data_IF_880595116123
#
_entry.id   IF_880595116123
#
_cell.length_a   1.000
_cell.length_b   1.000
_cell.length_c   1.000
_cell.angle_alpha   90.00
_cell.angle_beta   90.00
_cell.angle_gamma   90.00
#
_symmetry.space_group_name_H-M   'P 1'
#
loop_
_entity.id
_entity.type
_entity.pdbx_description
1 polymer ?
#
# COMPACT_ATOMS: atom_id res chain seq x y z
N UNK A 1 23.09 25.66 -2.20
CA UNK A 1 21.92 25.14 -2.49
C UNK A 1 21.31 25.24 -0.55
N UNK A 2 20.08 26.22 -0.78
CA UNK A 2 19.40 26.33 1.06
C UNK A 2 18.87 25.40 1.38
N UNK A 3 18.94 24.97 2.89
CA UNK A 3 18.60 23.73 3.36
C UNK A 3 16.98 23.57 3.71
N UNK A 4 16.40 23.06 3.25
CA UNK A 4 14.74 23.42 2.95
C UNK A 4 14.67 22.23 4.24
N UNK A 5 13.98 22.55 5.73
CA UNK A 5 14.15 22.77 6.74
C UNK A 5 12.75 22.10 6.54
N UNK A 6 11.92 20.79 7.25
CA UNK A 6 10.77 20.20 7.36
C UNK A 6 10.40 19.91 8.63
N UNK A 7 9.19 20.80 9.06
CA UNK A 7 8.79 20.70 10.75
C UNK A 7 7.09 19.78 10.66
N UNK A 8 7.45 19.15 11.34
CA UNK A 8 6.00 18.35 12.11
C UNK A 8 4.67 19.49 12.71
N UNK A 9 3.41 19.02 12.52
CA UNK A 9 2.12 19.42 13.10
C UNK A 9 2.25 19.98 14.10
N UNK A 10 3.05 19.10 15.17
CA UNK A 10 3.32 19.22 16.70
C UNK A 10 3.92 20.59 16.66
N UNK A 11 4.96 20.60 16.32
CA UNK A 11 6.20 21.82 16.04
C UNK A 11 5.34 23.28 15.64
N UNK A 12 4.85 23.10 14.54
CA UNK A 12 3.99 24.11 13.68
C UNK A 12 3.17 24.85 14.98
N UNK A 13 1.94 23.99 15.50
CA UNK A 13 1.13 24.28 16.37
C UNK A 13 1.85 25.31 17.65
N UNK A 14 2.50 24.59 18.35
CA UNK A 14 3.62 24.70 19.47
C UNK A 14 4.54 26.59 19.35
N UNK A 15 4.93 26.75 17.97
CA UNK A 15 5.52 28.19 17.50
C UNK A 15 4.33 28.90 17.26
N UNK A 16 2.99 28.59 16.64
CA UNK A 16 1.90 29.17 17.09
C UNK A 16 1.40 29.57 17.84
N UNK A 17 1.12 28.72 18.69
CA UNK A 17 0.65 28.95 20.44
C UNK A 17 1.54 30.18 20.92
N UNK A 18 3.18 29.89 21.26
CA UNK A 18 3.70 30.64 21.62
C UNK A 18 3.64 31.61 20.94
N UNK A 19 3.81 32.13 19.54
CA UNK A 19 3.21 33.47 19.16
C UNK A 19 2.11 34.07 19.31
N UNK A 20 0.67 32.97 19.79
CA UNK A 20 -0.53 34.23 20.46
C UNK A 20 -0.68 34.46 21.89
N UNK A 21 0.60 33.64 22.75
CA UNK A 21 0.74 34.34 24.02
C UNK A 21 1.92 35.56 23.65
N UNK A 22 2.64 35.53 22.89
CA UNK A 22 3.65 36.75 22.47
C UNK A 22 3.26 37.44 21.24
N UNK A 23 4.16 37.50 20.16
CA UNK A 23 4.27 38.39 18.95
C UNK A 23 5.23 37.78 17.76
N UNK A 24 4.78 36.97 17.00
CA UNK A 24 5.04 35.85 15.66
C UNK A 24 6.17 36.35 15.42
N UNK A 25 6.83 37.82 15.43
CA UNK A 25 8.58 38.44 15.94
C UNK A 25 8.97 37.69 16.91
N UNK A 26 8.74 37.47 18.46
CA UNK A 26 9.33 36.39 19.45
C UNK A 26 9.37 35.12 18.92
N UNK A 27 8.24 34.50 18.47
CA UNK A 27 8.18 33.11 18.06
C UNK A 27 9.32 32.40 17.23
N UNK A 28 9.03 33.72 15.94
CA UNK A 28 10.27 33.63 15.02
C UNK A 28 11.63 33.31 15.54
N UNK A 29 12.32 34.05 16.42
CA UNK A 29 13.52 34.02 17.20
C UNK A 29 13.28 33.09 18.40
N UNK A 30 12.79 32.54 19.10
CA UNK A 30 12.40 31.49 19.98
C UNK A 30 12.49 30.39 19.29
N UNK A 31 12.09 29.86 18.00
CA UNK A 31 12.01 28.70 17.17
C UNK A 31 13.41 28.21 15.86
N UNK A 32 14.04 29.61 16.11
CA UNK A 32 14.48 29.91 14.50
C UNK A 32 13.81 29.49 13.39
N UNK A 33 12.84 29.71 13.11
CA UNK A 33 12.08 29.99 12.24
C UNK A 33 11.66 31.27 11.07
N UNK A 34 11.37 31.53 9.99
CA UNK A 34 11.70 32.66 9.59
C UNK A 34 9.94 33.34 9.87
N UNK A 35 9.74 34.86 10.35
CA UNK A 35 8.45 35.39 10.69
C UNK A 35 7.40 35.01 10.02
N UNK A 36 7.71 34.68 8.24
CA UNK A 36 6.50 34.58 6.94
C UNK A 36 6.27 33.32 7.54
N UNK A 37 6.73 32.33 7.88
CA UNK A 37 6.24 30.92 8.26
C UNK A 37 5.64 30.73 9.62
N UNK A 38 5.81 31.66 10.67
CA UNK A 38 4.93 31.58 11.56
C UNK A 38 3.29 32.27 11.15
N UNK A 39 3.09 33.25 10.29
CA UNK A 39 2.50 34.32 9.76
C UNK A 39 1.61 32.75 9.05
N UNK A 40 2.29 32.42 8.01
CA UNK A 40 1.35 31.27 7.29
C UNK A 40 0.84 29.89 8.21
N UNK A 41 1.48 30.12 8.63
CA UNK A 41 1.31 28.63 10.15
C UNK A 41 -0.52 28.75 10.69
N UNK A 42 -0.40 30.38 11.50
CA UNK A 42 -1.32 30.76 11.81
C UNK A 42 -2.77 31.10 11.03
N UNK A 43 -2.43 30.94 9.82
CA UNK A 43 -3.65 30.86 8.84
C UNK A 43 -4.12 29.62 8.87
N UNK A 44 -3.42 28.63 8.92
CA UNK A 44 -3.52 27.11 8.82
C UNK A 44 -4.07 26.19 9.97
N UNK A 45 -3.92 27.15 11.10
CA UNK A 45 -4.46 26.53 12.34
C UNK A 45 -5.35 25.52 12.39
N UNK A 46 -6.55 25.71 12.25
CA UNK A 46 -7.67 25.10 12.56
C UNK A 46 -7.39 23.52 11.36
N UNK A 47 -6.72 23.63 9.56
CA UNK A 47 -6.14 22.60 8.76
C UNK A 47 -5.25 21.78 10.02
N UNK A 48 -4.50 22.29 10.74
CA UNK A 48 -3.39 21.30 11.57
C UNK A 48 -3.74 20.55 12.32
N UNK A 49 -4.56 21.18 13.43
CA UNK A 49 -5.25 20.53 14.27
C UNK A 49 -6.10 19.28 13.45
N UNK A 50 -7.17 20.04 13.01
CA UNK A 50 -7.67 18.45 12.53
C UNK A 50 -7.21 17.35 11.71
N UNK A 51 -5.72 17.71 11.38
CA UNK A 51 -5.06 16.73 10.73
C UNK A 51 -4.20 15.80 11.48
N UNK A 52 -4.10 16.52 13.09
CA UNK A 52 -3.73 15.83 14.35
C UNK A 52 -4.62 14.94 14.73
N UNK A 53 -5.64 15.16 14.94
CA UNK A 53 -7.03 14.43 15.19
C UNK A 53 -7.56 12.99 14.41
N UNK A 54 -6.71 13.59 13.44
CA UNK A 54 -6.91 12.68 12.16
C UNK A 54 -5.71 11.35 11.82
N UNK A 55 -4.85 12.22 11.69
CA UNK A 55 -3.54 11.01 11.68
C UNK A 55 -2.37 11.10 12.54
N UNK A 56 -2.26 12.47 13.42
CA UNK A 56 -1.29 12.22 14.37
C UNK A 56 -0.89 13.63 14.76
N UNK A 57 0.09 13.76 15.12
CA UNK A 57 1.07 15.09 15.82
C UNK A 57 2.30 14.81 14.67
N UNK A 58 2.97 13.69 14.01
CA UNK A 58 4.06 13.90 13.71
C UNK A 58 3.80 14.09 12.26
N UNK A 59 2.77 13.81 11.47
CA UNK A 59 2.69 14.67 10.31
C UNK A 59 3.42 16.07 9.93
N UNK A 60 3.84 15.98 8.72
CA UNK A 60 4.70 17.13 8.44
C UNK A 60 4.09 18.11 7.34
N UNK A 61 2.92 17.49 6.29
CA UNK A 61 2.34 18.05 5.49
C UNK A 61 0.81 18.27 5.47
N UNK A 62 0.21 19.34 5.35
CA UNK A 62 -1.38 19.19 5.58
C UNK A 62 -1.89 18.39 4.07
N UNK A 63 -3.03 18.27 4.19
CA UNK A 63 -4.23 17.30 3.61
C UNK A 63 -3.77 18.04 1.86
N UNK A 64 -4.04 17.70 0.80
CA UNK A 64 -3.20 18.10 -0.44
C UNK A 64 -1.98 18.89 -0.63
N UNK A 65 -1.12 18.69 0.57
CA UNK A 65 0.32 19.13 0.77
C UNK A 65 1.19 18.08 -0.37
N UNK A 66 1.49 17.65 -1.65
CA UNK A 66 1.95 16.97 -2.27
C UNK A 66 1.58 16.75 -3.52
N UNK A 67 2.06 16.29 -4.28
CA UNK A 67 1.98 16.01 -6.01
C UNK A 67 0.76 15.06 -6.04
N UNK A 68 -0.45 16.29 -6.49
CA UNK A 68 -1.30 15.75 -6.73
C UNK A 68 -1.95 14.86 -8.20
N UNK A 69 -2.51 13.88 -8.49
CA UNK A 69 -3.02 13.13 -9.47
C UNK A 69 -3.07 13.68 -10.52
N UNK A 70 -2.81 13.20 -11.75
CA UNK A 70 -2.80 13.08 -12.86
C UNK A 70 -4.28 13.68 -13.49
N UNK A 71 -5.07 12.69 -13.25
CA UNK A 71 -6.83 13.02 -13.31
C UNK A 71 -7.40 11.75 -12.37
N UNK A 72 -8.25 12.16 -11.77
CA UNK A 72 -9.02 11.31 -10.82
C UNK A 72 -9.98 10.02 -11.83
N UNK A 73 -10.21 10.56 -12.30
CA UNK A 73 -11.13 10.04 -13.28
C UNK A 73 -10.20 9.06 -14.36
N UNK A 74 -8.92 9.47 -14.32
CA UNK A 74 -8.15 8.10 -15.10
C UNK A 74 -7.85 7.15 -14.13
N UNK A 75 -7.69 7.30 -12.69
CA UNK A 75 -7.58 6.68 -12.39
C UNK A 75 -8.33 5.17 -11.92
N UNK A 76 -9.50 6.06 -11.82
CA UNK A 76 -11.03 5.22 -11.75
C UNK A 76 -11.34 4.42 -12.98
N UNK A 77 -11.27 4.68 -14.37
CA UNK A 77 -11.23 4.11 -15.41
C UNK A 77 -10.16 2.99 -14.95
N UNK A 78 -8.91 3.26 -14.85
CA UNK A 78 -7.92 1.91 -14.84
C UNK A 78 -8.07 0.85 -13.94
N UNK A 79 -8.48 1.19 -12.79
CA UNK A 79 -8.75 0.17 -11.83
C UNK A 79 -10.13 -0.48 -11.90
N UNK A 80 -10.54 0.21 -12.60
CA UNK A 80 -11.81 -0.65 -13.11
C UNK A 80 -11.39 -1.66 -14.20
N UNK A 81 -10.47 -1.19 -14.99
CA UNK A 81 -10.09 -2.24 -16.33
C UNK A 81 -8.84 -3.33 -15.38
N UNK A 82 -8.54 -3.02 -14.43
CA UNK A 82 -7.33 -3.90 -13.53
C UNK A 82 -8.44 -4.81 -13.09
N UNK A 83 -9.29 -4.66 -12.35
CA UNK A 83 -10.12 -5.43 -11.57
C UNK A 83 -10.88 -6.54 -12.59
N UNK A 84 -11.60 -6.18 -13.76
CA UNK A 84 -11.75 -6.69 -14.89
C UNK A 84 -10.86 -7.84 -15.12
N UNK A 85 -9.76 -7.55 -15.77
CA UNK A 85 -8.78 -8.50 -15.65
C UNK A 85 -8.35 -9.70 -14.97
N UNK A 86 -8.23 -8.87 -13.54
CA UNK A 86 -8.26 -10.06 -12.40
C UNK A 86 -9.65 -11.31 -12.64
N UNK A 87 -10.89 -10.65 -12.72
CA UNK A 87 -11.79 -11.60 -12.51
C UNK A 87 -11.70 -12.55 -13.97
N UNK A 88 -11.19 -11.73 -14.83
CA UNK A 88 -10.81 -13.06 -16.05
C UNK A 88 -9.90 -14.02 -15.73
N UNK A 89 -8.94 -13.54 -14.59
CA UNK A 89 -7.89 -14.73 -14.72
C UNK A 89 -6.86 -14.07 -15.33
N UNK A 90 -6.73 -13.28 -15.90
CA UNK A 90 -5.91 -12.97 -17.02
C UNK A 90 -4.42 -12.36 -16.20
N UNK A 91 -3.14 -12.16 -16.98
CA UNK A 91 -2.21 -11.57 -16.08
C UNK A 91 -2.13 -10.10 -16.37
N UNK A 92 -2.09 -9.38 -15.39
CA UNK A 92 -1.78 -7.93 -15.60
C UNK A 92 -0.15 -7.80 -15.61
N UNK A 93 0.60 -7.52 -16.46
CA UNK A 93 1.86 -7.22 -16.48
C UNK A 93 2.26 -5.13 -15.91
N UNK A 94 3.33 -5.07 -15.65
CA UNK A 94 3.23 -3.49 -15.59
C UNK A 94 3.95 -2.90 -16.71
N UNK A 95 3.81 -3.60 -17.82
CA UNK A 95 4.20 -2.90 -19.00
C UNK A 95 2.56 -2.76 -19.55
N UNK A 96 1.64 -3.70 -19.69
CA UNK A 96 0.40 -3.58 -20.22
C UNK A 96 -0.03 -2.84 -19.35
N UNK A 97 0.06 -2.42 -18.20
CA UNK A 97 -0.35 -1.05 -17.17
C UNK A 97 -0.16 0.30 -17.96
N UNK A 98 1.29 -0.09 -18.04
CA UNK A 98 1.55 1.66 -18.46
C UNK A 98 1.09 1.81 -20.11
N UNK A 99 0.93 1.15 -21.03
CA UNK A 99 0.39 0.90 -22.45
C UNK A 99 -1.28 1.56 -22.29
N UNK A 100 -1.79 1.05 -21.77
CA UNK A 100 -3.31 0.97 -21.42
C UNK A 100 -3.50 2.40 -20.19
N UNK A 101 -2.69 2.87 -19.04
CA UNK A 101 -3.27 3.98 -18.89
C UNK A 101 -2.32 4.93 -19.86
N UNK A 102 -1.45 5.02 -20.85
CA UNK A 102 -1.54 6.69 -21.91
C UNK A 102 -2.63 6.01 -22.90
N UNK A 103 -3.14 4.78 -23.37
CA UNK A 103 -4.27 4.70 -23.95
C UNK A 103 -5.48 5.24 -23.82
N UNK A 104 -5.75 5.09 -22.61
CA UNK A 104 -7.07 5.68 -21.89
C UNK A 104 -6.79 7.29 -21.69
N UNK A 105 -5.67 7.78 -20.93
CA UNK A 105 -5.46 9.29 -21.09
C UNK A 105 -6.06 9.66 -22.68
N UNK A 106 -5.20 9.03 -23.57
CA UNK A 106 -5.32 9.97 -25.08
C UNK A 106 -6.69 9.99 -25.67
N UNK A 107 -7.42 8.90 -25.54
CA UNK A 107 -8.86 8.82 -26.03
C UNK A 107 -10.09 8.73 -25.02
N UNK A 108 -9.53 8.91 -23.72
CA UNK A 108 -10.84 8.79 -22.80
C UNK A 108 -11.03 10.56 -21.81
N UNK A 109 -9.63 10.89 -21.74
CA UNK A 109 -9.83 12.15 -21.13
C UNK A 109 -9.83 13.31 -21.87
N UNK A 110 -10.98 14.03 -21.16
CA UNK A 110 -11.03 15.38 -22.19
C UNK A 110 -10.00 16.46 -21.69
N UNK A 111 -9.74 17.40 -22.99
CA UNK A 111 -8.59 18.15 -22.87
C UNK A 111 -8.80 19.48 -22.07
N UNK A 112 -9.92 19.84 -21.48
CA UNK A 112 -10.30 20.68 -20.42
C UNK A 112 -9.98 19.78 -19.24
N UNK A 113 -9.74 19.04 -18.76
CA UNK A 113 -9.83 17.63 -17.07
C UNK A 113 -8.31 17.51 -17.18
N UNK A 114 -7.36 17.39 -18.53
CA UNK A 114 -6.27 17.38 -18.47
C UNK A 114 -5.24 18.70 -17.39
N UNK A 115 -4.84 18.12 -16.68
CA UNK A 115 -3.08 19.11 -16.51
C UNK A 115 -2.31 19.38 -17.38
N UNK A 116 -2.17 20.69 -17.78
CA UNK A 116 -1.10 20.47 -18.93
C UNK A 116 -0.01 20.09 -19.05
N UNK A 117 0.27 19.27 -18.20
CA UNK A 117 1.62 18.21 -18.16
C UNK A 117 1.19 17.00 -19.08
N UNK A 118 2.13 16.46 -20.32
CA UNK A 118 1.48 15.06 -20.65
C UNK A 118 2.02 14.01 -19.66
N UNK A 119 0.86 13.06 -19.58
CA UNK A 119 0.70 12.02 -18.94
C UNK A 119 1.52 10.97 -19.32
N UNK A 120 2.97 10.65 -18.48
CA UNK A 120 4.12 9.65 -19.49
C UNK A 120 4.09 8.51 -18.49
N UNK A 121 3.11 8.05 -18.07
CA UNK A 121 2.82 6.78 -16.98
C UNK A 121 4.16 6.20 -16.55
N UNK A 122 4.56 7.09 -15.89
CA UNK A 122 5.72 6.35 -15.85
C UNK A 122 6.03 5.42 -14.46
N UNK A 123 7.16 4.92 -14.11
CA UNK A 123 7.32 4.06 -13.32
C UNK A 123 6.73 4.22 -12.00
N UNK A 124 7.28 5.37 -11.45
CA UNK A 124 6.76 5.85 -10.10
C UNK A 124 5.60 6.57 -9.62
N UNK A 125 4.59 7.10 -11.42
CA UNK A 125 3.33 6.71 -11.32
C UNK A 125 2.76 5.65 -10.77
N UNK A 126 3.11 4.53 -11.75
CA UNK A 126 2.38 3.37 -11.33
C UNK A 126 2.66 3.08 -9.91
N UNK A 127 3.68 2.68 -9.36
CA UNK A 127 4.29 2.20 -8.12
C UNK A 127 3.05 3.11 -6.93
N UNK A 128 2.83 4.39 -7.62
CA UNK A 128 1.87 5.33 -6.36
C UNK A 128 0.86 5.20 -6.30
N UNK A 129 -0.13 4.84 -7.70
CA UNK A 129 -0.90 4.41 -7.80
C UNK A 129 -1.48 2.83 -7.31
N UNK A 130 -0.54 1.76 -7.86
CA UNK A 130 -0.62 0.34 -6.93
C UNK A 130 -0.68 0.78 -5.31
N UNK A 131 -0.32 1.67 -4.97
CA UNK A 131 -0.22 1.51 -3.46
C UNK A 131 -1.67 2.33 -3.19
N UNK A 132 -2.15 3.49 -3.28
CA UNK A 132 -3.02 4.46 -3.66
C UNK A 132 -4.62 3.37 -3.53
N UNK A 133 -4.17 2.42 -4.04
CA UNK A 133 -5.67 1.38 -4.66
C UNK A 133 -5.39 0.11 -3.99
N UNK A 134 -4.10 -0.29 -3.31
CA UNK A 134 -3.94 -1.45 -2.64
C UNK A 134 -3.73 -2.48 -3.49
N UNK A 135 -3.21 -2.11 -4.26
CA UNK A 135 -2.89 -3.24 -5.88
C UNK A 135 -1.75 -3.91 -5.70
N UNK A 136 -1.80 -5.50 -5.30
CA UNK A 136 -0.55 -6.18 -5.09
C UNK A 136 0.00 -6.97 -6.58
N UNK A 137 0.85 -6.83 -6.83
CA UNK A 137 1.89 -7.79 -8.19
C UNK A 137 1.71 -9.12 -7.93
N UNK A 138 0.15 -9.93 -7.50
CA UNK A 138 0.45 -11.10 -7.12
C UNK A 138 0.66 -12.30 -8.79
N UNK A 139 1.74 -12.60 -8.32
CA UNK A 139 2.14 -13.94 -9.34
C UNK A 139 1.11 -15.15 -9.37
N UNK A 140 0.27 -15.34 -9.81
CA UNK A 140 -1.12 -16.93 -9.46
C UNK A 140 0.85 -17.95 -9.24
N UNK A 141 0.31 -17.96 -7.68
CA UNK A 141 0.97 -19.31 -7.20
C UNK A 141 -0.08 -20.30 -7.77
N UNK A 142 0.59 -21.55 -8.47
CA UNK A 142 -0.77 -22.96 -8.96
C UNK A 142 -1.92 -22.63 -8.83
N UNK A 143 -2.63 -22.25 -9.48
CA UNK A 143 -4.79 -22.75 -9.83
C UNK A 143 -4.86 -23.71 -9.02
N UNK A 144 -4.97 -23.54 -7.54
CA UNK A 144 -5.87 -24.29 -6.62
C UNK A 144 -7.06 -24.68 -7.44
N UNK A 145 -7.27 -26.33 -7.09
CA UNK A 145 -8.30 -26.84 -8.04
C UNK A 145 -9.57 -25.78 -8.87
N UNK A 146 -9.88 -26.33 -9.88
CA UNK A 146 -10.99 -25.30 -10.58
C UNK A 146 -12.35 -25.46 -9.68
N UNK A 147 -12.61 -26.00 -9.30
CA UNK A 147 -14.12 -26.04 -8.48
C UNK A 147 -14.00 -25.76 -6.67
N UNK A 148 -14.64 -24.88 -6.32
CA UNK A 148 -14.58 -24.72 -5.19
C UNK A 148 -15.85 -25.05 -4.63
N UNK A 149 -17.17 -25.74 -5.49
CA UNK A 149 -18.38 -26.33 -4.69
C UNK A 149 -18.02 -27.84 -4.18
N UNK A 150 -16.91 -28.63 -5.13
CA UNK A 150 -16.33 -29.71 -4.85
C UNK A 150 -14.98 -30.00 -3.64
N UNK A 151 -14.13 -28.40 -3.73
CA UNK A 151 -13.48 -28.36 -2.93
C UNK A 151 -14.11 -28.48 -1.16
N UNK A 152 -15.40 -27.72 -1.17
CA UNK A 152 -15.79 -27.73 0.29
C UNK A 152 -16.00 -29.47 0.61
N UNK A 153 -16.94 -30.09 -0.27
CA UNK A 153 -17.28 -31.30 0.03
C UNK A 153 -15.68 -32.46 0.30
N UNK A 154 -14.89 -32.67 -0.58
CA UNK A 154 -13.84 -32.72 -0.69
C UNK A 154 -12.70 -32.62 0.93
N UNK A 155 -12.64 -31.42 1.30
CA UNK A 155 -12.18 -31.18 2.38
C UNK A 155 -12.86 -31.93 3.60
N UNK A 156 -14.40 -30.94 3.36
CA UNK A 156 -15.10 -31.85 4.91
C UNK A 156 -14.80 -33.31 4.77
N UNK A 157 -14.91 -34.14 4.00
CA UNK A 157 -14.67 -35.49 3.84
C UNK A 157 -13.58 -36.15 4.21
N UNK A 158 -12.64 -35.28 3.70
CA UNK A 158 -11.04 -35.58 4.48
C UNK A 158 -10.73 -35.55 5.84
N UNK A 159 -11.17 -33.87 6.13
CA UNK A 159 -11.43 -33.75 7.48
C UNK A 159 -11.49 -34.70 8.29
N UNK A 160 -13.54 -35.55 8.09
CA UNK A 160 -13.79 -36.41 8.62
C UNK A 160 -13.10 -37.84 8.50
N UNK A 161 -12.98 -38.24 7.46
CA UNK A 161 -11.90 -38.93 7.24
C UNK A 161 -10.73 -39.32 7.95
N UNK A 162 -9.98 -38.21 8.51
CA UNK A 162 -8.67 -38.41 9.15
C UNK A 162 -9.23 -38.57 11.05
N UNK A 163 -10.46 -37.35 11.03
CA UNK A 163 -10.57 -37.72 12.25
C UNK A 163 -11.04 -38.84 12.70
N UNK A 164 -11.69 -40.28 11.83
CA UNK A 164 -12.27 -41.24 11.95
C UNK A 164 -10.65 -42.30 12.21
N UNK A 165 -10.25 -41.58 11.36
CA UNK A 165 -8.68 -43.07 11.29
C UNK A 165 -8.01 -42.52 12.87
N UNK A 166 -7.77 -41.72 13.00
CA UNK A 166 -6.86 -40.98 14.40
C UNK A 166 -7.83 -41.88 15.43
N UNK A 167 -8.99 -41.39 15.68
CA UNK A 167 -9.78 -42.30 17.01
C UNK A 167 -9.65 -43.90 16.67
N UNK A 168 -10.02 -44.67 15.38
CA UNK A 168 -9.62 -46.02 15.01
C UNK A 168 -8.27 -46.27 15.70
N UNK A 169 -7.13 -46.04 14.79
CA UNK A 169 -5.89 -46.21 15.01
C UNK A 169 -5.21 -46.04 16.41
N UNK A 170 -5.85 -44.93 17.91
CA UNK A 170 -5.58 -44.39 19.09
C UNK A 170 -4.68 -43.45 18.27
N UNK A 171 -3.95 -42.64 17.30
CA UNK A 171 -3.05 -41.91 17.08
C UNK A 171 -3.60 -40.60 18.16
N UNK A 172 -2.18 -40.06 18.82
CA UNK A 172 -2.41 -38.77 19.92
C UNK A 172 -1.91 -38.07 18.79
N UNK A 173 -2.04 -36.35 19.51
CA UNK A 173 -1.36 -35.04 19.11
C UNK A 173 -0.29 -35.37 18.57
N UNK A 174 0.34 -35.94 19.84
CA UNK A 174 1.96 -36.00 19.99
C UNK A 174 2.69 -37.16 19.18
N UNK A 175 1.41 -37.76 18.18
CA UNK A 175 2.45 -38.36 17.41
C UNK A 175 2.18 -38.47 15.81
N UNK A 176 2.06 -36.90 15.78
CA UNK A 176 1.57 -36.23 13.99
C UNK A 176 2.82 -35.31 13.95
N UNK A 177 3.61 -35.94 13.06
CA UNK A 177 4.30 -35.13 12.23
C UNK A 177 4.23 -34.44 11.30
N UNK A 178 4.15 -33.01 10.77
CA UNK A 178 4.45 -32.28 9.22
C UNK A 178 5.17 -32.47 8.95
N UNK A 179 5.20 -33.05 7.58
CA UNK A 179 6.22 -33.40 6.57
C UNK A 179 5.85 -32.88 5.11
N UNK A 180 6.68 -32.11 4.46
CA UNK A 180 6.60 -31.49 3.50
C UNK A 180 7.93 -31.59 2.69
N UNK A 181 8.12 -31.57 1.16
CA UNK A 181 9.15 -31.47 0.17
C UNK A 181 9.06 -30.29 -0.34
N UNK A 182 9.86 -29.95 0.25
CA UNK A 182 10.58 -28.15 -0.34
C UNK A 182 11.86 -28.87 -1.19
N UNK A 183 11.26 -28.22 -2.56
CA UNK A 183 12.17 -28.64 -3.86
C UNK A 183 13.27 -27.32 -3.19
N UNK A 184 14.68 -28.22 -3.92
CA UNK A 184 16.29 -27.28 -3.65
C UNK A 184 15.91 -26.23 -4.31
N UNK A 185 15.44 -26.11 -5.48
CA UNK A 185 15.34 -25.19 -6.39
C UNK A 185 14.93 -23.77 -5.87
N UNK A 186 14.04 -23.66 -4.07
CA UNK A 186 13.37 -22.95 -3.76
C UNK A 186 14.39 -22.54 -3.14
N UNK A 187 15.42 -22.91 -2.85
CA UNK A 187 16.55 -22.00 -1.45
C UNK A 187 17.75 -21.71 -2.31
N UNK A 188 17.42 -20.70 -3.20
CA UNK A 188 18.68 -19.71 -3.32
C UNK A 188 19.31 -18.74 -2.31
N UNK A 189 19.37 -19.09 -1.06
CA UNK A 189 20.02 -19.00 -0.51
C UNK A 189 19.89 -19.79 1.60
N UNK A 190 21.45 -19.77 1.39
CA UNK A 190 21.94 -20.95 2.38
C UNK A 190 21.42 -21.25 3.75
N UNK A 191 21.42 -22.57 3.27
CA UNK A 191 21.50 -23.55 4.32
C UNK A 191 21.31 -24.70 3.80
N UNK A 192 22.22 -25.54 4.31
CA UNK A 192 22.03 -27.28 4.11
C UNK A 192 21.51 -27.79 5.44
N UNK A 193 20.29 -28.78 5.82
CA UNK A 193 19.47 -29.25 6.06
C UNK A 193 19.52 -30.80 6.68
N UNK A 194 20.02 -31.42 7.30
CA UNK A 194 20.35 -32.76 7.42
C UNK A 194 18.95 -33.70 7.42
N UNK A 195 19.26 -35.04 6.55
CA UNK A 195 18.02 -35.86 6.66
C UNK A 195 18.64 -36.71 8.23
N UNK A 196 17.70 -36.34 9.41
CA UNK A 196 18.17 -37.79 10.13
C UNK A 196 16.90 -38.87 9.94
N UNK A 197 17.75 -40.27 9.55
CA UNK A 197 16.58 -41.36 9.85
C UNK A 197 17.32 -41.47 11.14
N UNK A 198 16.18 -42.18 12.28
CA UNK A 198 15.69 -43.22 13.40
C UNK A 198 15.81 -44.41 12.98
N UNK A 199 16.57 -45.51 13.41
CA UNK A 199 16.51 -46.85 13.72
C UNK A 199 15.18 -47.28 14.30
#
# INVERSE_FOLDING_TARGET
MSIKRSFDLNFKLRAVAYANEHSGEASARHFGVDPKRIREWRKQVNDMERKVAEKGPACKRLTGGGAKKASDELEQLFLTWIVEQRRKGAQVSRKMIRTKAKRIFDTKIDDSSKRKETFTASAGWLDKFMKRHHLSLRRKTTLAQKDPEQLIDKLVSFVTWVARKRTADGIKDGDIIAMDETSPSCTLSRYLVFFFFLD
#
